data_IF_901500715407
#
_entry.id   IF_901500715407
#
_cell.length_a   1.000
_cell.length_b   1.000
_cell.length_c   1.000
_cell.angle_alpha   90.00
_cell.angle_beta   90.00
_cell.angle_gamma   90.00
#
_symmetry.space_group_name_H-M   'P 1'
#
loop_
_entity.id
_entity.type
_entity.pdbx_description
1 polymer ?
#
# COMPACT_ATOMS: atom_id res chain seq x y z
N UNK A 1 -28.60 14.77 -9.40
CA UNK A 1 -28.83 13.69 -9.06
C UNK A 1 -27.53 12.79 -9.49
N UNK A 2 -26.65 12.19 -8.85
CA UNK A 2 -25.80 11.39 -9.81
C UNK A 2 -27.01 10.22 -10.04
N UNK A 3 -26.46 9.75 -11.33
CA UNK A 3 -27.07 8.59 -12.14
C UNK A 3 -26.81 6.93 -11.00
N UNK A 4 -27.56 6.41 -11.59
CA UNK A 4 -27.54 5.09 -11.34
C UNK A 4 -26.15 4.32 -11.99
N UNK A 5 -25.92 4.31 -13.08
CA UNK A 5 -24.68 4.36 -13.73
C UNK A 5 -23.40 4.52 -13.32
N UNK A 6 -23.57 5.69 -12.54
CA UNK A 6 -21.86 6.50 -11.83
C UNK A 6 -22.02 5.64 -10.84
N UNK A 7 -22.79 5.53 -9.39
CA UNK A 7 -22.90 4.83 -8.74
C UNK A 7 -22.68 3.32 -8.53
N UNK A 8 -23.24 2.17 -9.75
CA UNK A 8 -22.38 0.96 -9.81
C UNK A 8 -20.86 1.05 -10.52
N UNK A 9 -20.16 2.02 -11.21
CA UNK A 9 -18.57 2.53 -11.64
C UNK A 9 -18.27 2.75 -10.26
N UNK A 10 -18.73 3.13 -9.56
CA UNK A 10 -17.81 3.92 -8.06
C UNK A 10 -17.54 2.54 -7.21
N UNK A 11 -18.61 1.67 -7.04
CA UNK A 11 -19.00 0.83 -6.25
C UNK A 11 -17.52 -0.58 -6.71
N UNK A 12 -17.92 -0.55 -8.13
CA UNK A 12 -16.80 -1.62 -8.94
C UNK A 12 -15.65 -1.02 -8.60
N UNK A 13 -15.23 0.48 -8.73
CA UNK A 13 -13.66 0.59 -8.27
C UNK A 13 -13.51 0.50 -7.17
N UNK A 14 -14.87 0.34 -6.07
CA UNK A 14 -14.22 0.59 -4.60
C UNK A 14 -13.41 -0.98 -3.74
N UNK A 15 -14.81 -2.03 -4.84
CA UNK A 15 -14.01 -3.26 -4.75
C UNK A 15 -12.51 -3.71 -4.99
N UNK A 16 -12.45 -3.09 -6.91
CA UNK A 16 -11.06 -3.25 -7.14
C UNK A 16 -10.03 -3.14 -6.27
N UNK A 17 -9.77 -1.88 -5.41
CA UNK A 17 -8.95 -0.94 -4.73
C UNK A 17 -8.99 -1.63 -3.61
N UNK A 18 -9.77 -2.56 -2.82
CA UNK A 18 -10.20 -3.26 -2.04
C UNK A 18 -9.27 -4.63 -1.90
N UNK A 19 -9.26 -5.43 -3.46
CA UNK A 19 -8.38 -6.21 -3.76
C UNK A 19 -7.01 -5.83 -3.88
N UNK A 20 -7.07 -4.70 -4.45
CA UNK A 20 -5.20 -4.63 -4.58
C UNK A 20 -5.08 -4.24 -3.21
N UNK A 21 -5.54 -3.85 -1.91
CA UNK A 21 -5.43 -3.51 -0.57
C UNK A 21 -4.88 -4.90 -0.08
N UNK A 22 -5.88 -6.09 -0.72
CA UNK A 22 -5.29 -7.08 0.34
C UNK A 22 -3.99 -8.18 -0.48
N UNK A 23 -3.44 -7.55 -1.30
CA UNK A 23 -2.16 -8.22 -1.93
C UNK A 23 -1.39 -8.21 -1.23
N UNK A 24 -0.17 -9.06 -1.35
CA UNK A 24 0.97 -9.11 -0.50
C UNK A 24 1.61 -7.92 -0.38
N UNK A 25 2.88 -7.71 0.55
CA UNK A 25 3.53 -7.12 0.39
C UNK A 25 5.10 -7.01 -0.38
N UNK A 26 4.56 -8.28 -0.57
CA UNK A 26 6.05 -8.83 -1.86
C UNK A 26 5.94 -8.45 -2.64
N UNK A 27 4.64 -7.49 -3.63
CA UNK A 27 4.47 -6.98 -4.75
C UNK A 27 5.18 -5.43 -4.90
N UNK A 28 5.79 -4.92 -3.63
CA UNK A 28 6.07 -3.72 -3.74
C UNK A 28 7.34 -3.69 -4.22
N UNK A 29 8.13 -2.50 -5.21
CA UNK A 29 9.36 -2.42 -5.20
C UNK A 29 10.41 -1.68 -4.07
N UNK A 30 10.47 -2.89 -3.45
CA UNK A 30 11.51 -2.49 -2.40
C UNK A 30 12.49 -3.49 -1.97
N UNK A 31 13.68 -3.42 -1.57
CA UNK A 31 14.72 -4.33 -1.51
C UNK A 31 14.03 -5.19 -0.19
N UNK A 32 14.66 -6.83 -0.69
CA UNK A 32 14.42 -7.76 0.36
C UNK A 32 14.38 -7.13 1.61
N UNK A 33 14.84 -7.00 2.29
CA UNK A 33 15.46 -6.56 3.61
C UNK A 33 14.40 -5.47 4.81
N UNK A 34 14.10 -4.57 3.54
CA UNK A 34 12.58 -3.88 3.71
C UNK A 34 11.46 -4.55 4.08
N UNK A 35 11.54 -5.42 2.65
CA UNK A 35 10.04 -6.22 2.92
C UNK A 35 10.29 -7.60 4.05
N UNK A 36 11.42 -7.85 4.75
CA UNK A 36 11.38 -8.64 5.75
C UNK A 36 11.25 -7.92 7.42
N UNK A 37 11.50 -6.37 7.33
CA UNK A 37 11.38 -5.31 8.15
C UNK A 37 10.09 -5.31 8.63
N UNK A 38 9.23 -5.27 7.06
CA UNK A 38 7.86 -4.88 7.76
C UNK A 38 7.45 -5.82 7.94
N UNK A 39 7.25 -7.12 7.17
CA UNK A 39 6.67 -8.64 7.81
C UNK A 39 7.31 -8.52 9.37
N UNK A 40 8.33 -8.65 9.81
CA UNK A 40 8.96 -8.04 11.48
C UNK A 40 8.10 -7.46 12.09
N UNK A 41 7.21 -6.49 11.75
CA UNK A 41 6.99 -5.36 12.55
C UNK A 41 4.85 -5.45 12.46
N UNK A 42 4.55 -6.90 11.78
CA UNK A 42 3.86 -7.52 11.31
C UNK A 42 2.91 -6.85 10.58
N UNK A 43 3.25 -6.51 9.33
CA UNK A 43 2.45 -5.79 8.09
C UNK A 43 2.94 -6.92 7.19
N UNK A 44 1.74 -7.24 6.22
CA UNK A 44 1.96 -8.54 5.75
C UNK A 44 0.91 -7.87 4.37
N UNK A 45 0.25 -6.80 3.99
CA UNK A 45 -0.23 -6.49 2.33
C UNK A 45 -0.30 -5.06 2.18
N UNK A 46 -0.38 -4.69 1.01
CA UNK A 46 -0.43 -3.19 0.57
C UNK A 46 -1.19 -2.48 1.97
N UNK A 47 -2.58 -2.89 2.20
CA UNK A 47 -3.20 -2.47 3.05
C UNK A 47 -2.36 -1.81 4.37
N UNK A 48 -2.00 -2.62 4.71
CA UNK A 48 -1.28 -2.52 5.94
C UNK A 48 -0.55 -1.36 6.27
N UNK A 49 0.66 -1.30 5.09
CA UNK A 49 1.75 -0.03 4.97
C UNK A 49 0.56 0.80 4.32
N UNK A 50 -0.07 1.14 3.83
CA UNK A 50 -0.92 2.41 3.65
C UNK A 50 -1.50 2.88 4.94
N UNK A 51 -2.36 1.76 5.84
CA UNK A 51 -3.16 2.53 6.55
C UNK A 51 -2.05 2.69 8.15
N UNK A 52 -0.83 2.65 8.06
CA UNK A 52 -0.29 2.64 9.48
C UNK A 52 0.61 4.19 9.24
N UNK A 53 1.09 4.29 10.35
CA UNK A 53 2.11 6.21 10.23
C UNK A 53 3.84 5.20 9.65
N UNK A 54 4.24 6.46 9.14
CA UNK A 54 5.57 6.75 8.59
C UNK A 54 6.36 6.19 9.75
N UNK A 55 6.18 6.60 10.94
CA UNK A 55 7.37 6.44 12.24
C UNK A 55 7.03 4.90 12.83
N UNK A 56 6.14 4.02 12.14
CA UNK A 56 5.95 2.68 12.26
C UNK A 56 7.14 1.63 12.03
N UNK A 57 7.56 2.25 10.11
CA UNK A 57 8.56 1.77 9.28
C UNK A 57 9.80 1.76 10.11
N UNK A 58 9.83 3.25 10.97
CA UNK A 58 11.30 3.08 11.99
C UNK A 58 11.55 2.40 12.99
N UNK A 59 10.48 1.33 13.33
CA UNK A 59 10.64 -0.20 14.03
C UNK A 59 12.11 -0.83 13.37
N UNK A 60 12.30 -0.70 11.89
CA UNK A 60 12.68 -1.28 11.04
C UNK A 60 14.23 -0.84 11.18
N UNK A 61 15.53 -2.06 11.10
CA UNK A 61 17.06 -1.47 11.37
C UNK A 61 17.14 -0.36 10.54
N UNK A 62 18.22 0.84 10.48
CA UNK A 62 18.52 1.76 9.14
C UNK A 62 17.26 2.27 8.21
N UNK A 63 16.29 2.26 8.95
CA UNK A 63 14.86 2.79 8.50
C UNK A 63 14.58 4.59 9.06
N UNK A 64 15.34 5.36 8.41
CA UNK A 64 15.30 7.04 9.12
C UNK A 64 13.97 7.34 8.13
N UNK A 65 13.49 8.49 8.43
CA UNK A 65 12.26 9.22 7.60
C UNK A 65 12.49 9.35 5.89
N UNK A 66 13.54 9.12 5.77
CA UNK A 66 13.58 9.41 4.13
C UNK A 66 13.15 8.22 3.63
N UNK A 67 13.75 6.78 4.26
CA UNK A 67 13.17 5.35 3.75
C UNK A 67 11.69 5.22 3.70
N UNK A 68 11.28 6.05 5.49
CA UNK A 68 9.92 5.79 5.41
C UNK A 68 9.37 6.44 4.53
N UNK A 69 9.12 7.59 4.23
CA UNK A 69 8.34 7.60 3.25
C UNK A 69 8.46 7.02 1.82
N UNK A 70 9.93 6.36 1.25
CA UNK A 70 10.12 5.77 0.31
C UNK A 70 8.96 4.53 0.23
N UNK A 71 8.83 3.76 1.41
CA UNK A 71 8.12 2.71 1.96
C UNK A 71 6.61 3.13 1.41
N UNK A 72 6.05 4.29 2.33
CA UNK A 72 4.83 4.20 1.93
C UNK A 72 4.80 4.76 0.13
N UNK A 73 5.84 5.64 -0.52
CA UNK A 73 5.44 5.82 -2.06
C UNK A 73 5.37 4.81 -2.73
N UNK A 74 6.16 3.58 -2.32
CA UNK A 74 5.90 2.69 -3.04
C UNK A 74 4.79 1.87 -2.58
N UNK A 75 4.41 1.73 -2.02
CA UNK A 75 2.84 1.26 -1.58
C UNK A 75 1.62 2.02 -2.22
N UNK A 76 2.17 3.45 -2.58
CA UNK A 76 0.87 4.18 -3.05
C UNK A 76 1.23 4.36 -4.50
N UNK A 77 2.29 3.90 -5.22
CA UNK A 77 2.64 3.79 -6.44
C UNK A 77 2.43 2.43 -7.23
N UNK A 78 2.20 1.42 -6.34
CA UNK A 78 1.92 0.57 -6.38
C UNK A 78 -0.06 0.06 -6.94
N UNK A 79 -0.39 1.30 -6.10
CA UNK A 79 -1.74 1.11 -6.04
C UNK A 79 -2.42 2.16 -7.40
N UNK A 80 -1.64 3.33 -7.17
CA UNK A 80 -2.02 3.87 -9.02
C UNK A 80 -1.77 3.42 -9.79
N UNK A 81 -0.40 2.75 -10.01
CA UNK A 81 -0.43 1.92 -11.26
C UNK A 81 -1.70 1.08 -11.85
N UNK A 82 -1.92 0.15 -10.75
CA UNK A 82 -3.35 -0.40 -10.87
C UNK A 82 -4.23 0.41 -11.58
N UNK A 83 -4.51 1.32 -10.65
CA UNK A 83 -5.71 2.43 -11.11
C UNK A 83 -5.41 3.44 -12.74
N UNK A 84 -4.09 3.31 -13.18
CA UNK A 84 -3.80 4.29 -14.22
C UNK A 84 -3.75 3.32 -15.45
N UNK A 85 -3.59 1.71 -15.15
CA UNK A 85 -3.36 0.33 -16.46
C UNK A 85 -4.40 0.47 -16.87
#
# INVERSE_FOLDING_TARGET
>A
MASAKSLLNAADSQLLLADQMKKSLDVLDLPAWQLSGLKNIGLKTIGDVLNCDEERFKEIPQVGAVRARRIMNAAQEAVFEYLSG
#
